data_IF_434193692896
#
_entry.id   IF_434193692896
#
_cell.length_a   1.000
_cell.length_b   1.000
_cell.length_c   1.000
_cell.angle_alpha   90.00
_cell.angle_beta   90.00
_cell.angle_gamma   90.00
#
_symmetry.space_group_name_H-M   'P 1'
#
loop_
_entity.id
_entity.type
_entity.pdbx_description
1 polymer ?
#
# COMPACT_ATOMS: atom_id res chain seq x y z
N UNK A 1 -8.54 -16.60 -15.31
CA UNK A 1 -8.01 -15.66 -15.70
C UNK A 1 -6.91 -15.82 -16.96
N UNK A 2 -7.17 -15.26 -17.97
CA UNK A 2 -5.67 -15.20 -19.14
C UNK A 2 -5.27 -13.87 -19.13
N UNK A 3 -3.83 -13.80 -19.41
CA UNK A 3 -2.90 -12.63 -19.48
C UNK A 3 -3.73 -11.68 -20.57
N UNK A 4 -4.50 -12.03 -21.41
CA UNK A 4 -5.67 -11.02 -22.41
C UNK A 4 -6.60 -10.77 -21.40
N UNK A 5 -7.44 -10.56 -20.62
CA UNK A 5 -8.34 -10.23 -19.87
C UNK A 5 -7.89 -8.68 -18.78
N UNK A 6 -6.70 -8.32 -18.90
CA UNK A 6 -6.45 -7.20 -18.04
C UNK A 6 -5.37 -6.28 -18.75
N UNK A 7 -5.26 -5.55 -19.65
CA UNK A 7 -4.03 -4.33 -20.22
C UNK A 7 -4.13 -3.36 -18.97
N UNK A 8 -2.37 -3.80 -18.38
CA UNK A 8 -2.34 -2.78 -17.48
C UNK A 8 -1.42 -1.29 -18.28
N UNK A 9 -2.51 -0.50 -18.51
CA UNK A 9 -2.08 1.11 -19.18
C UNK A 9 -1.43 1.84 -18.00
N UNK A 10 -0.12 2.47 -18.57
CA UNK A 10 0.78 3.05 -18.15
C UNK A 10 -0.26 4.22 -17.24
N UNK A 11 0.50 5.16 -16.14
CA UNK A 11 -0.18 6.25 -16.01
C UNK A 11 0.29 7.42 -16.87
N UNK A 12 -0.43 8.46 -17.40
CA UNK A 12 -0.37 9.05 -18.30
C UNK A 12 0.93 10.26 -17.31
N UNK A 13 1.53 10.55 -18.35
CA UNK A 13 2.44 12.20 -17.51
C UNK A 13 1.54 13.59 -17.29
N UNK A 14 0.49 13.52 -18.05
CA UNK A 14 -0.75 14.18 -17.64
C UNK A 14 -1.05 14.15 -16.08
N UNK A 15 -1.62 12.69 -16.37
CA UNK A 15 -2.20 12.01 -14.92
C UNK A 15 -1.45 12.58 -13.40
N UNK A 16 0.13 11.97 -13.86
CA UNK A 16 0.88 12.34 -12.71
C UNK A 16 1.37 13.69 -12.85
N UNK A 17 0.91 14.62 -13.67
CA UNK A 17 1.36 16.15 -13.25
C UNK A 17 0.43 16.49 -12.69
N UNK A 18 -1.02 16.28 -13.24
CA UNK A 18 -2.25 16.58 -12.14
C UNK A 18 -2.29 16.29 -11.11
N UNK A 19 -1.78 15.59 -10.77
CA UNK A 19 -1.65 15.15 -8.99
C UNK A 19 -1.63 16.50 -8.18
N UNK A 20 -1.97 16.44 -6.55
CA UNK A 20 -1.66 17.28 -5.78
C UNK A 20 0.06 17.26 -5.36
N UNK A 21 0.62 18.53 -5.43
CA UNK A 21 1.40 18.98 -4.73
C UNK A 21 2.53 17.54 -3.98
N UNK A 22 1.35 17.51 -2.68
CA UNK A 22 1.89 16.43 -1.96
C UNK A 22 1.77 15.03 -2.15
N UNK A 23 1.09 14.25 -3.06
CA UNK A 23 1.01 13.68 -3.64
C UNK A 23 2.65 13.13 -4.68
N UNK A 24 3.04 14.00 -5.29
CA UNK A 24 4.19 14.47 -6.33
C UNK A 24 5.57 14.24 -5.53
N UNK A 25 5.50 15.04 -4.38
CA UNK A 25 6.52 15.16 -3.00
C UNK A 25 6.96 13.78 -2.76
N UNK A 26 6.20 12.90 -3.24
CA UNK A 26 7.00 10.86 -2.77
C UNK A 26 7.28 10.23 -4.08
N UNK A 27 7.36 11.22 -5.11
CA UNK A 27 7.42 10.47 -6.45
C UNK A 27 8.38 9.12 -6.32
N UNK A 28 9.56 9.49 -5.54
CA UNK A 28 10.86 8.90 -5.55
C UNK A 28 10.57 7.40 -5.02
N UNK A 29 9.86 7.91 -3.71
CA UNK A 29 9.09 6.38 -3.04
C UNK A 29 8.24 5.59 -3.73
N UNK A 30 7.35 6.12 -5.28
CA UNK A 30 6.42 5.49 -5.54
C UNK A 30 5.90 3.98 -5.43
N UNK A 31 7.38 4.05 -5.99
CA UNK A 31 7.72 2.54 -6.10
C UNK A 31 8.73 1.27 -5.08
N UNK A 32 8.73 2.34 -4.01
CA UNK A 32 9.29 1.84 -2.47
C UNK A 32 8.55 0.42 -2.08
N UNK A 33 9.37 -0.68 -1.64
CA UNK A 33 8.60 -1.56 -0.68
C UNK A 33 8.61 -1.21 0.61
N UNK A 34 7.53 -1.30 1.23
CA UNK A 34 7.63 -0.53 2.44
C UNK A 34 6.44 -0.32 3.31
N UNK A 35 6.30 -1.30 4.40
CA UNK A 35 5.08 -0.80 5.45
C UNK A 35 4.30 0.69 5.71
N UNK A 36 3.18 0.23 5.10
CA UNK A 36 2.52 1.92 5.28
C UNK A 36 1.48 1.77 6.64
N UNK A 37 1.92 2.68 7.41
CA UNK A 37 1.70 2.36 8.64
C UNK A 37 -0.14 3.22 8.60
N UNK A 38 -1.07 2.90 8.80
CA UNK A 38 -2.20 3.78 9.18
C UNK A 38 -3.01 3.36 10.53
N UNK A 39 -2.78 3.88 11.35
CA UNK A 39 -3.69 3.96 13.12
C UNK A 39 -3.15 2.49 13.90
N UNK A 40 -4.03 1.69 13.66
CA UNK A 40 -3.95 0.10 14.25
C UNK A 40 -3.70 -0.25 12.92
N UNK A 41 -3.71 -0.65 11.39
CA UNK A 41 -3.22 -1.28 10.55
C UNK A 41 -1.84 -1.13 9.61
N UNK A 42 -1.11 -1.89 9.91
CA UNK A 42 0.12 -1.96 8.97
C UNK A 42 -0.35 -2.88 7.62
N UNK A 43 -0.94 -1.96 6.31
CA UNK A 43 -0.34 -2.57 5.30
C UNK A 43 0.69 -2.40 4.48
N UNK A 44 1.24 -3.47 3.61
CA UNK A 44 2.59 -3.16 2.74
C UNK A 44 2.16 -2.76 1.42
N UNK A 45 2.95 -1.70 1.03
CA UNK A 45 3.24 -1.21 -0.13
C UNK A 45 3.98 -2.01 -0.96
N UNK A 46 3.04 -2.52 -1.99
CA UNK A 46 3.87 -4.01 -3.12
C UNK A 46 3.66 -3.31 -4.41
N UNK A 47 4.30 -2.00 -4.77
CA UNK A 47 4.63 -1.71 -6.06
C UNK A 47 5.01 -2.93 -7.39
N UNK A 48 5.87 -3.89 -7.09
CA UNK A 48 6.07 -4.92 -7.57
C UNK A 48 5.11 -5.62 -8.63
N UNK A 49 3.69 -5.65 -8.02
CA UNK A 49 2.48 -6.06 -8.60
C UNK A 49 2.02 -4.85 -9.65
N UNK A 50 2.39 -3.73 -9.70
CA UNK A 50 1.93 -2.75 -10.89
C UNK A 50 2.94 -2.36 -11.71
N UNK A 51 3.69 -2.85 -11.71
CA UNK A 51 5.30 -1.80 -12.56
C UNK A 51 5.01 -1.34 -14.06
N UNK A 52 3.82 -2.55 -14.91
CA UNK A 52 3.22 -1.57 -15.81
C UNK A 52 3.10 -0.52 -15.55
N UNK A 53 2.14 -0.27 -15.03
CA UNK A 53 1.77 1.03 -14.71
C UNK A 53 2.52 2.44 -14.53
N UNK A 54 3.71 1.99 -14.71
CA UNK A 54 4.94 3.22 -13.94
C UNK A 54 5.65 2.96 -15.57
N UNK A 55 5.13 2.21 -16.75
CA UNK A 55 5.97 2.24 -17.94
C UNK A 55 7.31 1.03 -17.87
N UNK A 56 7.32 0.21 -16.66
CA UNK A 56 8.14 -0.54 -17.09
C UNK A 56 7.88 -2.04 -16.90
N UNK A 57 8.87 -2.59 -17.02
CA UNK A 57 8.69 -4.15 -17.08
C UNK A 57 8.28 -4.79 -15.72
N UNK A 58 7.13 -5.85 -15.86
CA UNK A 58 6.68 -6.30 -15.04
C UNK A 58 7.05 -7.97 -14.70
N UNK A 59 8.30 -7.83 -13.69
CA UNK A 59 8.61 -9.63 -13.46
C UNK A 59 7.58 -10.64 -12.95
N UNK A 60 7.78 -10.99 -12.11
CA UNK A 60 7.39 -11.91 -11.15
C UNK A 60 7.24 -11.87 -10.02
N UNK A 61 6.20 -10.72 -9.43
CA UNK A 61 6.46 -10.09 -7.74
C UNK A 61 6.86 -11.27 -6.88
N UNK A 62 7.72 -10.80 -5.79
CA UNK A 62 8.35 -11.97 -4.76
C UNK A 62 7.86 -11.57 -3.48
N UNK A 63 7.19 -12.70 -3.11
CA UNK A 63 6.52 -12.78 -1.81
C UNK A 63 6.89 -11.61 -0.91
N UNK A 64 6.07 -11.10 -0.10
CA UNK A 64 6.32 -10.59 0.97
C UNK A 64 6.30 -11.03 2.05
N UNK A 65 7.03 -11.27 2.95
CA UNK A 65 6.62 -12.06 3.91
C UNK A 65 6.23 -11.34 5.36
N UNK A 66 4.39 -11.56 5.55
CA UNK A 66 3.73 -11.09 6.45
C UNK A 66 4.45 -12.20 7.88
N UNK A 67 4.36 -11.72 9.21
CA UNK A 67 4.21 -12.66 10.50
C UNK A 67 2.90 -13.21 10.45
N UNK A 68 2.84 -14.53 10.71
CA UNK A 68 1.82 -15.21 11.21
C UNK A 68 0.50 -14.39 11.94
N UNK A 69 0.67 -13.26 12.49
CA UNK A 69 -0.30 -12.30 13.55
C UNK A 69 -0.38 -11.02 12.03
N UNK A 70 0.17 -10.75 11.08
CA UNK A 70 -0.23 -9.77 10.56
C UNK A 70 -2.04 -9.19 10.19
N UNK A 71 -2.51 -10.49 10.16
CA UNK A 71 -3.56 -9.99 9.75
C UNK A 71 -4.91 -10.31 10.84
N UNK A 72 -4.46 -10.48 12.01
CA UNK A 72 -4.99 -11.06 13.55
C UNK A 72 -4.81 -10.04 14.10
N UNK A 73 -5.44 -8.67 13.51
CA UNK A 73 -5.72 -7.34 14.05
C UNK A 73 -7.39 -7.44 13.42
N UNK A 74 -8.21 -7.56 14.60
CA UNK A 74 -9.22 -7.01 14.87
C UNK A 74 -9.64 -5.56 15.51
N UNK A 75 -10.43 -4.67 14.32
CA UNK A 75 -10.78 -3.85 14.88
C UNK A 75 -11.46 -3.09 16.06
N UNK A 76 -11.42 -4.29 17.04
CA UNK A 76 -11.88 -4.41 18.39
C UNK A 76 -11.04 -3.73 19.44
N UNK A 77 -10.12 -3.66 18.91
CA UNK A 77 -8.98 -2.88 19.92
C UNK A 77 -8.86 -4.41 20.73
N UNK A 78 -7.72 -3.96 21.78
CA UNK A 78 -7.60 -5.11 22.92
C UNK A 78 -9.07 -5.23 24.13
N UNK A 79 -9.48 -6.54 23.61
CA UNK A 79 -10.25 -6.51 24.47
C UNK A 79 -10.29 -6.37 25.99
N UNK A 80 -11.12 -6.23 27.04
CA UNK A 80 -11.41 -5.24 27.92
C UNK A 80 -10.28 -3.86 28.37
N UNK A 81 -9.79 -3.40 26.94
CA UNK A 81 -9.31 -1.85 27.42
C UNK A 81 -10.33 -0.44 27.47
N UNK A 82 -10.09 -0.28 28.67
CA UNK A 82 -10.98 1.51 28.89
C UNK A 82 -10.78 2.60 27.94
N UNK A 83 -10.98 2.95 27.01
CA UNK A 83 -10.17 3.52 25.86
C UNK A 83 -10.31 5.26 26.67
N UNK A 84 -11.83 5.01 27.17
CA UNK A 84 -11.94 6.79 27.99
C UNK A 84 -10.91 7.05 28.73
N UNK A 85 -10.82 5.86 29.95
CA UNK A 85 -9.52 6.28 30.90
C UNK A 85 -8.22 6.20 30.76
N UNK A 86 -7.84 5.53 29.40
CA UNK A 86 -6.69 5.48 28.61
C UNK A 86 -6.56 6.91 27.93
N UNK A 87 -7.10 7.33 27.64
CA UNK A 87 -7.03 9.30 26.65
C UNK A 87 -7.58 9.75 27.33
N UNK A 88 -7.55 9.77 28.39
CA UNK A 88 -8.01 10.67 29.71
C UNK A 88 -6.58 11.50 29.86
N UNK A 89 -5.51 11.02 29.57
CA UNK A 89 -4.37 11.42 30.60
C UNK A 89 -3.46 12.13 29.20
#
# INVERSE_FOLDING_TARGET
MTEDQFIWEPYSNDLTENLPDYCRIGRDIWRVRAPIFCWDVVEVHLPDRVMRQFGLKQTIPTPFLFDATHFHHDRRGRPNTNWKLEHAQ
#
